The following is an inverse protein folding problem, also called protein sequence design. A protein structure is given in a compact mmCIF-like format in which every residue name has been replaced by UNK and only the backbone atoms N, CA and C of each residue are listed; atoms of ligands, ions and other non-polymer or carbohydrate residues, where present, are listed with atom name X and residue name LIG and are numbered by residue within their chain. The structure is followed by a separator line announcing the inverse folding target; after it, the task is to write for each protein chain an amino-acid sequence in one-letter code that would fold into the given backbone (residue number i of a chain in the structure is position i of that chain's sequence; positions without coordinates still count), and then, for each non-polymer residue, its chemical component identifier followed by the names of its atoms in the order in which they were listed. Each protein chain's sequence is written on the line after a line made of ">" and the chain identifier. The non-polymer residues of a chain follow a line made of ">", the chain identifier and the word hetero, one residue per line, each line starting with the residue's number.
data_IF_894955881083
#
_entry.id   IF_894955881083
#
_cell.length_a   1.000
_cell.length_b   1.000
_cell.length_c   1.000
_cell.angle_alpha   90.00
_cell.angle_beta   90.00
_cell.angle_gamma   90.00
#
_symmetry.space_group_name_H-M   'P 1'
#
loop_
_entity.id
_entity.type
_entity.pdbx_description
1 polymer ?
#
# COMPACT_ATOMS: atom_id res chain seq x y z
N UNK A 1 0.04 15.84 -17.98
CA UNK A 1 -1.03 16.28 -17.35
C UNK A 1 -2.25 15.13 -16.93
N UNK A 2 -2.57 14.34 -17.55
CA UNK A 2 -3.37 12.99 -17.21
C UNK A 2 -2.58 12.20 -16.21
N UNK A 3 -1.35 11.90 -15.70
CA UNK A 3 -0.78 11.07 -15.30
C UNK A 3 -0.47 11.40 -13.93
N UNK A 4 -0.64 12.91 -13.75
CA UNK A 4 -0.07 13.37 -12.42
C UNK A 4 -1.42 13.11 -11.80
N UNK A 5 -2.21 13.16 -12.59
CA UNK A 5 -3.90 13.86 -11.65
C UNK A 5 -4.22 12.39 -10.96
N UNK A 6 -3.63 11.06 -11.42
CA UNK A 6 -3.99 9.90 -11.18
C UNK A 6 -3.57 9.15 -10.35
N UNK A 7 -2.16 9.88 -10.35
CA UNK A 7 -1.03 9.77 -9.08
C UNK A 7 -1.67 10.76 -7.87
N UNK A 8 -2.09 11.64 -8.39
CA UNK A 8 -2.74 12.29 -6.55
C UNK A 8 -3.92 11.86 -6.38
N UNK A 9 -5.19 11.14 -6.94
CA UNK A 9 -5.57 10.40 -6.71
C UNK A 9 -5.80 9.11 -6.22
N UNK A 10 -4.69 8.08 -6.49
CA UNK A 10 -4.03 7.27 -5.64
C UNK A 10 -3.48 7.43 -4.40
N UNK A 11 -2.95 8.98 -3.91
CA UNK A 11 -1.98 8.67 -3.23
C UNK A 11 -3.29 9.36 -1.92
N UNK A 12 -4.63 10.09 -2.36
CA UNK A 12 -5.41 10.26 -1.75
C UNK A 12 -6.10 9.56 -0.88
N UNK A 13 -6.78 8.51 -2.40
CA UNK A 13 -6.94 7.48 -1.52
C UNK A 13 -6.22 6.47 -0.55
N UNK A 14 -5.10 6.14 -0.35
CA UNK A 14 -4.18 5.83 0.36
C UNK A 14 -4.30 6.36 1.70
N UNK A 15 -4.28 7.98 2.04
CA UNK A 15 -4.33 8.56 3.01
C UNK A 15 -5.81 8.63 3.73
N UNK A 16 -6.81 8.70 2.71
CA UNK A 16 -8.11 7.63 3.40
C UNK A 16 -7.89 6.75 4.25
N UNK A 17 -7.22 5.80 3.20
CA UNK A 17 -7.39 4.49 3.93
C UNK A 17 -6.46 4.33 5.31
N UNK A 18 -5.37 4.94 5.39
CA UNK A 18 -4.45 5.43 6.51
C UNK A 18 -5.49 5.25 7.74
N UNK A 19 -6.54 6.68 7.38
CA UNK A 19 -6.78 7.34 8.61
C UNK A 19 -7.93 6.34 8.82
N UNK A 20 -9.02 5.94 7.97
CA UNK A 20 -9.73 4.27 8.38
C UNK A 20 -8.94 3.42 9.59
N UNK A 21 -7.83 3.08 9.16
CA UNK A 21 -7.28 2.08 9.74
C UNK A 21 -6.71 2.81 11.08
N UNK A 22 -5.86 3.51 11.38
CA UNK A 22 -5.80 4.35 12.01
C UNK A 22 -6.99 4.55 13.48
N UNK A 23 -8.49 4.94 12.94
CA UNK A 23 -9.60 4.91 13.30
C UNK A 23 -10.18 3.96 14.11
N UNK A 24 -10.23 2.66 13.44
CA UNK A 24 -10.91 1.36 14.06
C UNK A 24 -9.68 0.40 14.24
N UNK A 25 -8.29 0.88 14.48
CA UNK A 25 -7.04 -0.09 14.77
C UNK A 25 -7.19 -0.74 16.26
N UNK A 26 -7.05 -1.76 16.10
CA UNK A 26 -7.44 -2.84 17.09
C UNK A 26 -6.23 -3.50 17.09
N UNK A 27 -4.93 -3.39 18.01
CA UNK A 27 -3.63 -3.58 18.61
C UNK A 27 -3.59 -5.23 18.62
N UNK A 28 -4.45 -5.74 19.30
CA UNK A 28 -4.37 -7.64 19.35
C UNK A 28 -4.80 -8.12 18.08
N UNK A 29 -5.74 -7.44 17.04
CA UNK A 29 -6.09 -8.19 15.89
C UNK A 29 -5.83 -7.17 14.98
N UNK A 30 -4.33 -7.31 14.07
CA UNK A 30 -4.22 -6.15 12.44
C UNK A 30 -4.88 -7.37 11.73
N UNK A 31 -5.80 -6.64 11.13
CA UNK A 31 -6.22 -7.38 9.71
C UNK A 31 -5.36 -6.91 8.61
N UNK A 32 -4.11 -5.96 8.64
CA UNK A 32 -3.67 -6.42 7.35
C UNK A 32 -2.36 -5.58 7.40
N UNK A 33 -1.40 -5.49 6.54
CA UNK A 33 -0.44 -4.73 6.27
C UNK A 33 -0.64 -3.09 7.31
N UNK A 34 -1.81 -2.42 7.05
CA UNK A 34 -1.98 -1.03 6.84
C UNK A 34 -1.60 -1.15 9.23
N UNK A 35 -2.79 -2.07 9.24
CA UNK A 35 -2.40 -2.27 11.13
C UNK A 35 -0.95 -2.58 11.50
N UNK A 36 -0.10 -3.14 10.56
CA UNK A 36 0.63 -3.46 11.35
C UNK A 36 1.94 -3.02 10.96
N UNK A 37 1.77 -2.44 9.92
CA UNK A 37 2.86 -0.52 9.83
C UNK A 37 2.45 -0.06 10.78
N UNK A 38 0.80 0.79 11.43
CA UNK A 38 0.33 1.29 12.59
C UNK A 38 0.98 1.12 13.94
N UNK A 39 1.03 -0.05 14.05
CA UNK A 39 1.30 -0.56 15.49
C UNK A 39 2.60 -0.57 15.82
N UNK A 40 3.66 -1.28 14.53
CA UNK A 40 5.30 -0.66 14.64
C UNK A 40 5.67 0.84 14.48
N UNK A 41 5.11 1.90 14.05
CA UNK A 41 5.38 3.14 13.75
C UNK A 41 4.82 4.06 15.50
N UNK A 42 3.70 3.21 16.01
CA UNK A 42 3.46 3.15 17.64
C UNK A 42 4.88 2.94 18.54
N UNK A 43 5.30 1.34 18.15
CA UNK A 43 6.21 0.98 19.35
C UNK A 43 7.70 1.53 18.57
N UNK A 44 7.87 2.04 17.80
CA UNK A 44 8.95 2.90 17.25
C UNK A 44 8.97 4.20 17.92
N UNK A 45 7.70 5.08 18.46
CA UNK A 45 7.46 6.25 18.45
C UNK A 45 7.95 5.97 20.71
N UNK A 46 7.60 5.02 20.74
CA UNK A 46 7.15 4.88 22.04
C UNK A 46 8.78 4.03 22.57
N UNK A 47 9.43 4.02 21.90
CA UNK A 47 10.77 3.25 22.27
C UNK A 47 11.74 4.50 22.03
N UNK A 48 11.58 5.33 20.70
CA UNK A 48 12.62 6.46 20.48
C UNK A 48 13.29 5.77 19.33
N UNK A 49 13.42 4.44 18.82
CA UNK A 49 13.98 3.85 18.05
C UNK A 49 13.82 3.71 16.65
N UNK A 50 14.32 3.94 15.52
CA UNK A 50 13.93 3.91 14.12
C UNK A 50 12.64 4.88 13.94
N UNK A 51 12.35 6.04 14.39
CA UNK A 51 11.06 7.07 14.31
C UNK A 51 11.20 7.21 12.67
N UNK A 52 12.21 7.45 12.19
CA UNK A 52 12.00 8.40 10.80
C UNK A 52 11.83 7.32 10.05
N UNK A 53 12.30 5.95 10.50
CA UNK A 53 11.22 4.75 9.27
C UNK A 53 10.16 4.67 9.09
N UNK A 54 9.39 5.11 10.27
CA UNK A 54 7.86 4.93 10.52
C UNK A 54 7.15 6.57 10.01
N UNK A 55 7.11 6.76 9.17
CA UNK A 55 6.01 7.59 8.63
C UNK A 55 5.52 7.67 7.83
N UNK A 56 3.69 8.29 7.83
CA UNK A 56 3.00 7.86 6.96
C UNK A 56 2.98 8.33 5.65
N UNK A 57 4.08 9.03 4.78
CA UNK A 57 4.30 9.17 3.50
C UNK A 57 5.29 7.90 3.31
N UNK A 58 6.10 7.40 3.83
CA UNK A 58 6.98 5.90 4.04
C UNK A 58 5.48 4.79 3.41
N UNK A 59 4.38 4.79 4.16
CA UNK A 59 3.62 4.31 3.92
C UNK A 59 2.96 4.03 2.54
N UNK A 60 2.47 5.44 2.58
CA UNK A 60 1.94 5.72 1.09
C UNK A 60 2.28 5.40 0.03
N UNK A 61 3.82 5.34 -0.16
CA UNK A 61 5.43 5.13 -1.13
C UNK A 61 5.20 3.50 -1.17
N UNK A 62 5.01 2.42 -0.35
CA UNK A 62 4.98 1.49 0.31
C UNK A 62 4.10 1.12 -0.71
N UNK A 63 2.46 1.62 0.09
CA UNK A 63 0.98 1.02 -0.24
C UNK A 63 1.23 1.11 -1.58
N UNK A 64 1.77 2.35 -2.81
CA UNK A 64 2.02 2.68 -3.91
C UNK A 64 2.79 2.01 -5.00
N UNK A 65 3.81 1.40 -4.38
CA UNK A 65 4.79 0.71 -4.77
C UNK A 65 4.29 -0.88 -4.97
N UNK A 66 3.59 -1.36 -3.85
CA UNK A 66 2.74 -2.54 -3.99
C UNK A 66 1.94 -2.99 -4.66
N UNK A 67 1.32 -1.78 -4.77
CA UNK A 67 0.12 -1.86 -5.76
C UNK A 67 0.19 -1.95 -7.05
N UNK A 68 1.45 -0.82 -7.84
CA UNK A 68 2.01 -1.12 -9.05
C UNK A 68 2.90 -2.24 -9.18
N UNK A 69 3.14 -3.39 -8.76
CA UNK A 69 3.79 -4.37 -8.66
C UNK A 69 2.73 -5.27 -8.75
N UNK A 70 1.91 -5.14 -8.09
CA UNK A 70 0.85 -6.24 -8.23
C UNK A 70 -0.30 -6.20 -9.18
N UNK A 71 -0.22 -4.98 -9.88
CA UNK A 71 -1.03 -4.72 -11.18
C UNK A 71 -0.08 -5.04 -12.36
N UNK A 72 0.97 -4.76 -12.11
CA UNK A 72 1.84 -5.01 -13.38
C UNK A 72 1.73 -7.00 -13.37
N UNK A 73 1.75 -7.70 -13.00
CA UNK A 73 2.11 -8.94 -12.45
C UNK A 73 0.74 -9.75 -13.17
N UNK A 74 -0.53 -9.31 -12.85
CA UNK A 74 -2.20 -10.07 -12.93
C UNK A 74 -2.14 -9.52 -14.50
N UNK A 75 -1.60 -8.51 -14.76
CA UNK A 75 -2.18 -8.08 -16.11
C UNK A 75 -0.88 -8.85 -17.25
N UNK A 76 0.15 -8.97 -16.42
CA UNK A 76 1.54 -9.88 -17.51
C UNK A 76 0.65 -11.04 -17.64
N UNK A 77 -0.19 -12.37 -16.24
CA UNK A 77 -0.27 -13.65 -16.23
C UNK A 77 -2.03 -13.73 -17.68
N UNK A 78 -2.22 -12.87 -17.50
CA UNK A 78 -3.53 -12.75 -18.75
C UNK A 78 -3.17 -12.06 -19.78
N UNK A 79 -2.35 -11.43 -20.03
CA UNK A 79 -2.04 -11.37 -21.60
C UNK A 79 -1.27 -12.61 -21.90
N UNK A 80 -0.12 -13.10 -21.16
CA UNK A 80 0.35 -14.73 -21.35
C UNK A 80 -0.34 -15.78 -21.55
N UNK A 81 -1.71 -16.34 -20.90
CA UNK A 81 -2.76 -16.34 -21.00
C UNK A 81 -3.58 -16.49 -22.95
N UNK A 82 -3.86 -15.11 -22.93
CA UNK A 82 -4.52 -15.05 -24.25
C UNK A 82 -3.72 -15.30 -25.11
N UNK A 83 -2.29 -15.24 -25.25
CA UNK A 83 -1.14 -15.16 -26.26
C UNK A 83 -1.15 -16.80 -26.62
N UNK A 84 -1.21 -17.34 -25.43
CA UNK A 84 -0.94 -18.81 -25.88
C UNK A 84 -2.34 -19.79 -26.16
N UNK A 85 -3.51 -18.83 -26.03
CA UNK A 85 -4.64 -19.65 -26.90
C UNK A 85 -4.81 -19.14 -28.27
N UNK A 86 -4.20 -17.86 -28.89
CA UNK A 86 -4.44 -17.65 -29.95
C UNK A 86 -3.36 -18.24 -31.32
N UNK A 87 -2.50 -19.80 -30.50
CA UNK A 87 -1.44 -20.16 -31.24
C UNK A 87 -1.54 -21.33 -30.88
N UNK A 88 -2.87 -21.83 -31.41
CA UNK A 88 -3.35 -23.56 -31.68
C UNK A 88 -4.33 -23.67 -32.35
#
# INVERSE_FOLDING_TARGET
>A
MLQKKAFEALQNFFRESIHEHRATLDPDHPRDLYDAYLIEQKNAQETGIDVDLWSEENLIILSSDIFSATCKRTRLDRTKMVGSTMVR
#
